data_IF_513497662192
#
_entry.id   IF_513497662192
#
_cell.length_a   1.000
_cell.length_b   1.000
_cell.length_c   1.000
_cell.angle_alpha   90.00
_cell.angle_beta   90.00
_cell.angle_gamma   90.00
#
_symmetry.space_group_name_H-M   'P 1'
#
loop_
_entity.id
_entity.type
_entity.pdbx_description
1 polymer ?
#
# COMPACT_ATOMS: atom_id res chain seq x y z
N UNK A 1 79.84 7.80 80.63
CA UNK A 1 79.97 6.31 80.15
C UNK A 1 78.77 6.06 79.81
N UNK A 2 78.89 5.82 78.27
CA UNK A 2 78.11 5.29 77.20
C UNK A 2 78.32 3.72 76.96
N UNK A 3 77.59 2.95 76.69
CA UNK A 3 76.65 2.73 75.72
C UNK A 3 75.33 2.18 75.61
N UNK A 4 74.55 2.91 74.07
CA UNK A 4 74.52 2.59 72.92
C UNK A 4 73.10 1.01 72.85
N UNK A 5 71.75 1.49 71.92
CA UNK A 5 71.82 0.30 71.10
C UNK A 5 70.73 -0.30 71.51
N UNK A 6 69.23 -0.52 71.32
CA UNK A 6 68.54 -1.45 70.62
C UNK A 6 66.70 -0.93 70.74
N UNK A 7 66.32 -0.90 69.98
CA UNK A 7 65.54 -1.58 68.31
C UNK A 7 63.63 -1.56 69.00
N UNK A 8 63.09 -0.95 67.98
CA UNK A 8 61.86 -1.40 67.62
C UNK A 8 60.39 -2.14 68.54
N UNK A 9 59.30 -1.65 68.22
CA UNK A 9 58.54 -1.48 67.40
C UNK A 9 56.96 -0.76 67.41
N UNK A 10 56.55 -0.14 67.13
CA UNK A 10 54.97 0.55 67.03
C UNK A 10 53.72 -0.38 67.13
N UNK A 11 52.48 -0.46 67.58
CA UNK A 11 51.69 0.27 67.17
C UNK A 11 50.13 0.35 67.99
N UNK A 12 49.72 1.44 68.14
CA UNK A 12 48.33 2.24 67.94
C UNK A 12 47.32 1.39 67.93
N UNK A 13 46.08 1.72 68.56
CA UNK A 13 44.73 1.77 68.20
C UNK A 13 43.98 1.53 66.97
N UNK A 14 43.02 1.01 67.50
CA UNK A 14 41.90 1.01 66.77
C UNK A 14 40.56 0.39 66.92
N UNK A 15 39.28 0.55 67.02
CA UNK A 15 38.12 -0.30 67.13
C UNK A 15 37.85 0.55 66.08
N UNK A 16 37.51 -0.14 64.60
CA UNK A 16 37.49 0.15 63.59
C UNK A 16 35.66 -0.26 63.03
N UNK A 17 35.23 0.98 62.96
CA UNK A 17 33.73 1.21 62.52
C UNK A 17 33.18 -0.02 61.62
N UNK A 18 32.32 -0.49 61.41
CA UNK A 18 31.57 -1.18 60.97
C UNK A 18 31.01 -0.28 60.15
N UNK A 19 31.76 0.04 58.39
CA UNK A 19 31.72 -0.18 57.22
C UNK A 19 29.67 -0.46 56.74
N UNK A 20 29.16 -0.11 56.88
CA UNK A 20 27.93 -0.50 56.34
C UNK A 20 27.94 1.11 55.39
N UNK A 21 28.35 0.60 53.94
CA UNK A 21 28.27 0.81 52.88
C UNK A 21 26.93 0.48 52.44
N UNK A 22 26.42 2.40 52.26
CA UNK A 22 25.04 1.98 51.15
C UNK A 22 25.27 2.22 50.29
N UNK A 23 25.07 1.05 48.95
CA UNK A 23 24.84 0.90 47.96
C UNK A 23 23.81 1.99 47.72
N UNK A 24 24.44 3.37 46.89
CA UNK A 24 22.88 3.99 46.41
C UNK A 24 23.51 3.65 45.09
N UNK A 25 22.40 3.05 44.35
CA UNK A 25 22.03 2.93 43.01
C UNK A 25 20.83 4.17 42.49
N UNK A 26 20.82 4.58 41.27
CA UNK A 26 19.43 5.07 40.66
C UNK A 26 19.18 4.57 39.34
N UNK A 27 18.00 3.98 38.93
CA UNK A 27 17.60 3.16 37.48
C UNK A 27 17.87 4.85 36.57
N UNK A 28 18.26 4.31 35.67
CA UNK A 28 17.96 5.01 34.20
C UNK A 28 17.36 4.50 33.60
N UNK A 29 16.36 4.86 32.81
CA UNK A 29 15.54 3.87 32.22
C UNK A 29 15.54 4.79 30.86
N UNK A 30 15.85 4.36 29.39
CA UNK A 30 15.78 4.67 28.34
C UNK A 30 14.75 4.38 27.19
N UNK A 31 13.52 5.30 27.58
CA UNK A 31 12.47 4.82 26.42
C UNK A 31 12.56 5.56 25.30
N UNK A 32 11.92 4.94 24.32
CA UNK A 32 11.48 5.42 22.73
C UNK A 32 10.79 4.66 22.11
N UNK A 33 9.77 5.68 21.16
CA UNK A 33 8.81 5.45 19.87
C UNK A 33 9.56 5.45 18.88
N UNK A 34 9.85 4.35 17.66
CA UNK A 34 10.21 4.23 16.11
C UNK A 34 9.11 4.86 15.86
N UNK A 35 8.62 5.02 15.05
CA UNK A 35 7.71 5.81 14.21
C UNK A 35 7.65 4.87 12.76
N UNK A 36 7.27 3.89 12.22
CA UNK A 36 7.76 3.91 10.07
C UNK A 36 7.60 5.00 9.78
N UNK A 37 7.93 4.79 8.74
CA UNK A 37 8.10 6.28 7.60
C UNK A 37 6.51 5.90 7.39
N UNK A 38 5.32 7.54 7.82
CA UNK A 38 4.10 7.28 7.33
C UNK A 38 4.38 7.61 5.96
N UNK A 39 3.60 6.85 5.22
CA UNK A 39 3.54 6.82 3.88
C UNK A 39 2.04 7.04 3.38
N UNK A 40 1.45 8.45 3.04
CA UNK A 40 -0.09 8.69 3.02
C UNK A 40 -0.74 8.58 1.31
N UNK A 41 -1.53 7.59 1.41
CA UNK A 41 -1.74 7.24 0.21
C UNK A 41 -3.04 8.81 -0.27
N UNK A 42 -3.29 9.23 -1.65
CA UNK A 42 -3.91 9.89 -1.88
C UNK A 42 -4.28 9.87 -3.59
N UNK A 43 -6.03 10.01 -3.57
CA UNK A 43 -6.48 9.71 -5.04
C UNK A 43 -7.03 11.17 -5.10
N UNK A 44 -7.04 11.50 -6.56
CA UNK A 44 -7.58 12.81 -7.01
C UNK A 44 -9.42 12.62 -6.88
N UNK A 45 -10.12 13.57 -6.64
CA UNK A 45 -11.29 13.25 -6.84
C UNK A 45 -12.08 12.25 -5.86
N UNK A 46 -11.66 12.82 -4.66
CA UNK A 46 -11.42 11.79 -3.67
C UNK A 46 -11.68 9.75 -4.16
N UNK A 47 -11.01 9.84 -5.31
CA UNK A 47 -11.31 8.37 -5.75
C UNK A 47 -12.57 8.12 -6.44
N UNK A 48 -13.67 9.06 -6.81
CA UNK A 48 -14.90 8.85 -7.52
C UNK A 48 -15.05 8.63 -8.92
N UNK A 49 -15.15 7.70 -9.73
CA UNK A 49 -15.01 8.01 -10.43
C UNK A 49 -17.19 7.83 -11.48
N UNK A 50 -17.88 9.02 -11.62
CA UNK A 50 -19.01 9.04 -11.87
C UNK A 50 -19.18 9.14 -13.38
N UNK A 51 -19.91 8.03 -13.74
CA UNK A 51 -20.15 7.91 -15.51
C UNK A 51 -21.78 8.89 -15.59
N UNK A 52 -22.43 9.47 -14.26
CA UNK A 52 -23.44 10.26 -14.31
C UNK A 52 -24.72 9.33 -14.61
N UNK A 53 -25.77 9.69 -15.34
CA UNK A 53 -26.84 8.47 -15.71
C UNK A 53 -26.95 8.00 -17.01
N UNK A 54 -27.30 6.60 -16.79
CA UNK A 54 -26.97 6.45 -18.50
C UNK A 54 -28.86 5.61 -18.97
N UNK A 55 -28.82 5.65 -19.56
CA UNK A 55 -29.91 5.10 -20.08
C UNK A 55 -30.01 3.57 -20.81
N UNK A 56 -31.11 3.20 -20.23
CA UNK A 56 -31.11 1.79 -20.45
C UNK A 56 -31.28 1.76 -21.91
N UNK A 57 -31.70 2.93 -22.51
CA UNK A 57 -31.44 2.74 -24.22
C UNK A 57 -30.26 2.64 -24.84
N UNK A 58 -29.39 3.83 -24.32
CA UNK A 58 -27.92 3.32 -24.79
C UNK A 58 -26.93 2.17 -24.42
N UNK A 59 -27.62 1.47 -23.80
CA UNK A 59 -26.85 -0.27 -23.10
C UNK A 59 -27.45 -0.95 -24.23
N UNK A 60 -26.11 -1.66 -25.00
CA UNK A 60 -26.55 -3.03 -26.41
C UNK A 60 -27.12 -4.03 -25.57
N UNK A 61 -28.11 -4.08 -26.65
CA UNK A 61 -29.21 -5.56 -26.24
C UNK A 61 -28.13 -6.84 -25.68
N UNK A 62 -27.81 -7.22 -26.41
CA UNK A 62 -26.52 -8.47 -26.90
C UNK A 62 -24.87 -8.47 -26.62
N UNK A 63 -24.76 -7.41 -25.81
CA UNK A 63 -23.20 -7.23 -26.11
C UNK A 63 -23.05 -6.06 -25.09
N UNK A 64 -21.46 -5.87 -24.25
CA UNK A 64 -20.84 -5.30 -23.73
C UNK A 64 -21.14 -3.91 -23.77
N UNK A 65 -21.57 -3.11 -23.20
CA UNK A 65 -21.55 -1.61 -22.96
C UNK A 65 -20.38 -0.97 -22.67
N UNK A 66 -19.36 -0.47 -23.28
CA UNK A 66 -17.81 0.56 -22.75
C UNK A 66 -18.28 1.75 -22.59
N UNK A 67 -18.38 1.80 -20.91
CA UNK A 67 -18.69 3.52 -20.83
C UNK A 67 -16.92 4.20 -20.91
N UNK A 68 -17.08 5.51 -21.62
CA UNK A 68 -16.37 6.56 -21.32
C UNK A 68 -14.54 6.29 -20.16
N UNK A 69 -13.73 6.22 -20.24
CA UNK A 69 -12.78 5.58 -19.90
C UNK A 69 -12.12 7.04 -19.04
N UNK A 70 -12.14 6.63 -17.20
CA UNK A 70 -11.62 7.64 -16.50
C UNK A 70 -10.28 8.25 -15.85
N UNK A 71 -9.73 8.57 -15.63
CA UNK A 71 -8.35 9.10 -15.04
C UNK A 71 -8.26 9.73 -13.86
N UNK A 72 -7.75 9.19 -12.72
CA UNK A 72 -7.51 9.70 -11.07
C UNK A 72 -5.97 9.86 -11.02
N UNK A 73 -5.56 10.62 -10.52
CA UNK A 73 -3.80 11.06 -9.63
C UNK A 73 -4.27 10.01 -9.00
N UNK A 74 -3.48 9.10 -8.84
CA UNK A 74 -2.40 8.06 -7.31
C UNK A 74 -1.18 8.96 -7.17
N UNK A 75 -1.31 9.25 -5.99
CA UNK A 75 -0.09 9.31 -5.22
C UNK A 75 0.25 8.74 -3.60
N UNK A 76 1.99 8.70 -3.20
CA UNK A 76 1.85 8.34 -2.07
C UNK A 76 3.09 8.99 -1.87
N UNK A 77 2.94 9.89 -0.45
CA UNK A 77 3.67 10.64 -0.06
C UNK A 77 4.28 9.94 1.41
N UNK A 78 5.75 9.87 1.31
CA UNK A 78 5.86 9.29 2.68
C UNK A 78 7.35 10.13 2.92
N UNK A 79 7.84 10.32 4.39
CA UNK A 79 8.37 10.87 4.95
C UNK A 79 10.02 10.98 5.10
N UNK A 80 10.63 9.77 4.56
CA UNK A 80 11.59 9.47 4.06
C UNK A 80 11.62 8.46 2.97
N UNK A 81 12.87 8.31 2.00
CA UNK A 81 12.50 7.24 1.05
C UNK A 81 12.64 6.04 1.43
N UNK A 82 11.35 5.27 0.80
CA UNK A 82 10.80 4.09 1.53
C UNK A 82 10.53 2.73 0.20
N UNK A 83 10.57 1.91 0.83
CA UNK A 83 10.47 0.61 -0.56
C UNK A 83 9.24 0.43 -0.03
N UNK A 84 8.24 0.25 -1.10
CA UNK A 84 6.69 0.74 -0.76
C UNK A 84 6.21 -0.07 -2.35
N UNK A 85 4.81 -0.52 -2.08
CA UNK A 85 4.21 -0.86 -3.36
C UNK A 85 2.51 -0.44 -3.07
N UNK A 86 1.88 -0.33 -3.78
CA UNK A 86 0.43 -0.20 -3.98
C UNK A 86 -0.39 -1.55 -4.19
N UNK A 87 -1.30 -2.09 -3.05
CA UNK A 87 -2.15 -3.06 -3.72
C UNK A 87 -3.61 -2.86 -3.58
N UNK A 88 -4.04 -3.13 -4.90
CA UNK A 88 -5.42 -3.42 -5.04
C UNK A 88 -6.25 -4.35 -4.49
N UNK A 89 -7.73 -3.97 -4.08
CA UNK A 89 -8.32 -5.06 -3.47
C UNK A 89 -9.70 -4.73 -3.69
N UNK A 90 -10.42 -6.11 -4.54
CA UNK A 90 -12.04 -5.75 -4.87
C UNK A 90 -12.82 -5.60 -4.10
N UNK A 91 -13.46 -4.74 -3.31
CA UNK A 91 -14.60 -4.83 -2.37
C UNK A 91 -15.91 -5.31 -2.18
N UNK A 92 -15.89 -5.67 -3.87
CA UNK A 92 -17.55 -6.47 -4.53
C UNK A 92 -17.24 -7.72 -5.43
N UNK A 93 -15.80 -8.75 -4.50
CA UNK A 93 -15.66 -9.72 -5.05
C UNK A 93 -16.71 -10.86 -5.65
N UNK A 94 -16.88 -11.29 -6.70
CA UNK A 94 -17.19 -12.09 -7.53
C UNK A 94 -19.32 -11.74 -8.18
N UNK A 95 -18.99 -9.92 -8.04
CA UNK A 95 -19.97 -9.48 -8.79
C UNK A 95 -19.58 -9.08 -9.96
N UNK A 96 -18.35 -9.42 -10.92
CA UNK A 96 -18.23 -8.89 -11.81
C UNK A 96 -18.79 -10.20 -13.32
N UNK A 97 -19.21 -9.37 -14.01
CA UNK A 97 -20.31 -10.16 -14.80
C UNK A 97 -19.30 -10.90 -16.10
N UNK A 98 -18.20 -10.41 -16.32
CA UNK A 98 -16.78 -10.71 -16.89
C UNK A 98 -17.11 -12.54 -17.34
N UNK A 99 -16.82 -13.18 -18.31
CA UNK A 99 -17.54 -14.17 -18.60
C UNK A 99 -16.16 -14.85 -19.00
N UNK A 100 -15.35 -14.26 -19.32
CA UNK A 100 -14.08 -14.89 -19.54
C UNK A 100 -13.19 -15.66 -18.55
N UNK A 101 -13.69 -15.41 -17.20
CA UNK A 101 -12.95 -15.89 -16.32
C UNK A 101 -11.34 -14.92 -15.94
N UNK A 102 -11.58 -13.40 -15.93
CA UNK A 102 -10.00 -13.28 -16.17
C UNK A 102 -10.09 -12.19 -14.92
N UNK A 103 -9.55 -13.05 -13.73
CA UNK A 103 -8.88 -12.54 -12.35
C UNK A 103 -8.68 -10.86 -12.46
N UNK A 104 -8.76 -10.26 -13.81
CA UNK A 104 -7.94 -9.21 -13.83
C UNK A 104 -9.14 -8.37 -13.62
N UNK A 105 -10.12 -8.34 -13.26
CA UNK A 105 -11.30 -7.18 -13.40
C UNK A 105 -11.94 -7.05 -12.04
N UNK A 106 -12.53 -6.07 -11.47
CA UNK A 106 -12.92 -5.91 -10.49
C UNK A 106 -14.79 -5.81 -10.60
N UNK A 107 -15.61 -6.11 -9.31
CA UNK A 107 -17.39 -6.36 -9.87
C UNK A 107 -17.97 -4.89 -9.94
N UNK A 108 -18.57 -4.54 -10.13
CA UNK A 108 -20.04 -3.50 -10.17
C UNK A 108 -21.17 -3.54 -9.60
N UNK A 109 -20.62 -4.62 -8.59
CA UNK A 109 -22.31 -5.01 -7.60
C UNK A 109 -23.24 -5.67 -8.28
N UNK A 110 -24.22 -5.96 -7.49
CA UNK A 110 -25.71 -7.00 -8.04
C UNK A 110 -26.57 -5.69 -8.05
N UNK A 111 -27.65 -5.88 -9.23
CA UNK A 111 -28.83 -5.46 -9.30
C UNK A 111 -29.42 -6.43 -8.59
N UNK A 112 -30.99 -6.40 -8.91
CA UNK A 112 -31.91 -6.88 -8.28
C UNK A 112 -32.30 -8.08 -8.94
N UNK A 113 -32.34 -9.47 -8.36
CA UNK A 113 -32.14 -10.90 -8.88
C UNK A 113 -30.89 -11.45 -8.72
N UNK A 114 -29.67 -11.06 -8.10
CA UNK A 114 -28.33 -10.80 -7.96
C UNK A 114 -28.04 -10.71 -9.43
N UNK A 115 -28.16 -10.17 -10.29
CA UNK A 115 -27.90 -9.75 -11.91
C UNK A 115 -26.55 -9.12 -11.78
N UNK A 116 -25.87 -9.40 -12.50
CA UNK A 116 -24.14 -9.17 -12.45
C UNK A 116 -23.91 -7.44 -13.38
N UNK A 117 -23.64 -6.34 -12.99
CA UNK A 117 -23.71 -5.08 -13.41
C UNK A 117 -22.76 -5.17 -14.44
N UNK A 118 -21.78 -5.38 -14.36
CA UNK A 118 -20.39 -5.53 -15.05
C UNK A 118 -19.39 -5.52 -13.98
N UNK A 119 -17.83 -5.13 -14.96
CA UNK A 119 -16.83 -4.77 -14.28
C UNK A 119 -16.09 -3.56 -14.53
N UNK A 120 -15.17 -3.44 -13.81
CA UNK A 120 -13.93 -2.69 -14.36
C UNK A 120 -12.39 -3.08 -14.04
N UNK A 121 -11.77 -2.45 -15.00
CA UNK A 121 -10.31 -2.70 -14.97
C UNK A 121 -9.36 -1.38 -14.72
N UNK A 122 -8.85 -1.81 -13.70
CA UNK A 122 -7.28 -0.70 -13.26
C UNK A 122 -6.39 -1.15 -13.85
N UNK A 123 -5.70 0.42 -14.58
CA UNK A 123 -4.25 -0.21 -15.44
C UNK A 123 -3.30 1.56 -14.39
N UNK A 124 -2.14 1.20 -14.62
CA UNK A 124 -1.25 1.91 -14.51
C UNK A 124 -0.42 2.73 -15.45
N UNK A 125 -0.74 4.34 -15.66
CA UNK A 125 0.16 5.27 -16.69
C UNK A 125 1.09 6.09 -16.19
N UNK A 126 2.03 6.53 -16.74
CA UNK A 126 2.74 7.21 -16.39
C UNK A 126 3.06 7.28 -15.05
N UNK A 127 3.69 6.30 -14.43
CA UNK A 127 4.61 6.07 -12.97
C UNK A 127 5.52 7.40 -13.25
N UNK A 128 5.94 8.06 -11.68
CA UNK A 128 7.00 8.13 -11.45
C UNK A 128 7.39 7.78 -9.83
N UNK A 129 8.45 8.42 -9.57
CA UNK A 129 9.31 7.79 -8.23
C UNK A 129 9.88 9.08 -8.10
N UNK A 130 9.94 10.27 -7.20
CA UNK A 130 10.31 11.33 -6.41
C UNK A 130 10.32 12.58 -8.08
N UNK A 131 9.58 12.35 -8.69
CA UNK A 131 9.21 13.42 -9.95
C UNK A 131 9.96 12.56 -11.04
N UNK A 132 10.35 11.59 -11.04
CA UNK A 132 11.80 10.64 -11.95
C UNK A 132 10.58 9.53 -12.79
N UNK A 133 10.40 9.76 -13.87
CA UNK A 133 9.39 8.75 -14.50
C UNK A 133 10.37 7.87 -14.65
N UNK A 134 9.31 6.43 -14.22
CA UNK A 134 9.82 5.60 -13.95
C UNK A 134 8.64 4.05 -14.66
N UNK A 135 9.28 2.82 -14.84
CA UNK A 135 8.45 1.77 -15.38
C UNK A 135 7.80 0.97 -14.42
N UNK A 136 6.27 0.94 -14.17
CA UNK A 136 5.69 0.42 -13.64
C UNK A 136 6.19 -1.29 -13.32
N UNK A 137 6.21 -2.09 -12.03
CA UNK A 137 6.48 -3.44 -11.99
C UNK A 137 5.41 -4.10 -10.67
N UNK A 138 5.21 -5.56 -11.29
CA UNK A 138 4.22 -6.07 -10.58
C UNK A 138 4.67 -7.59 -9.80
N UNK A 139 3.94 -7.62 -8.50
CA UNK A 139 3.90 -8.96 -8.02
C UNK A 139 2.95 -9.30 -7.46
N UNK A 140 2.84 -10.77 -7.62
CA UNK A 140 1.08 -11.32 -6.89
C UNK A 140 1.72 -11.65 -5.26
N UNK A 141 2.80 -11.41 -4.85
CA UNK A 141 3.28 -12.35 -3.55
C UNK A 141 4.22 -11.03 -2.63
N UNK A 142 5.09 -10.56 -3.00
CA UNK A 142 6.02 -9.14 -2.74
C UNK A 142 6.93 -10.02 -3.18
N UNK A 143 7.82 -11.10 -3.48
CA UNK A 143 8.89 -11.59 -3.71
C UNK A 143 9.58 -11.29 -5.14
N UNK A 144 8.40 -11.79 -6.24
CA UNK A 144 8.59 -11.90 -7.16
C UNK A 144 8.15 -10.54 -8.43
N UNK A 145 8.97 -10.01 -8.61
CA UNK A 145 8.29 -9.01 -9.50
C UNK A 145 8.77 -9.19 -11.03
N UNK A 146 7.45 -8.29 -12.04
CA UNK A 146 7.52 -8.60 -13.02
C UNK A 146 7.72 -7.31 -13.86
N UNK A 147 8.04 -6.78 -14.97
CA UNK A 147 7.62 -5.48 -15.54
C UNK A 147 5.81 -5.47 -16.08
N UNK A 148 5.55 -4.57 -15.85
CA UNK A 148 3.83 -4.21 -15.74
C UNK A 148 3.61 -3.61 -16.78
N UNK A 149 4.07 -3.44 -17.76
CA UNK A 149 3.92 -2.28 -19.13
C UNK A 149 2.86 -1.43 -19.25
N UNK A 150 2.50 -0.24 -19.27
CA UNK A 150 1.34 0.27 -19.29
C UNK A 150 0.11 0.20 -19.41
N UNK A 151 -0.31 -0.73 -20.25
CA UNK A 151 -1.20 -1.24 -20.77
C UNK A 151 -1.70 -2.65 -20.08
N UNK A 152 -0.89 -3.16 -19.23
CA UNK A 152 -1.32 -4.39 -18.37
C UNK A 152 -2.68 -3.85 -17.22
N UNK A 153 -2.98 -4.68 -17.25
CA UNK A 153 -4.40 -4.55 -16.14
C UNK A 153 -3.42 -4.95 -14.84
N UNK A 154 -3.88 -3.96 -13.62
CA UNK A 154 -4.20 -4.56 -12.46
C UNK A 154 -4.69 -4.97 -11.84
N UNK A 155 -4.07 -5.76 -11.22
CA UNK A 155 -5.11 -7.03 -10.76
C UNK A 155 -5.61 -7.13 -9.77
N UNK A 156 -6.76 -7.63 -8.90
CA UNK A 156 -7.14 -7.32 -7.78
C UNK A 156 -6.04 -8.12 -6.84
N UNK A 157 -5.83 -7.83 -5.64
CA UNK A 157 -4.40 -8.56 -4.91
C UNK A 157 -3.01 -8.44 -5.74
N UNK A 158 -2.75 -7.62 -6.42
CA UNK A 158 -1.66 -7.28 -6.75
C UNK A 158 -0.94 -6.20 -6.15
N UNK A 159 0.65 -6.20 -6.24
CA UNK A 159 0.97 -5.22 -5.76
C UNK A 159 1.45 -4.50 -7.24
N UNK A 160 1.84 -2.95 -6.99
CA UNK A 160 2.45 -2.10 -8.22
C UNK A 160 3.55 -1.12 -7.34
N UNK A 161 4.37 -1.44 -8.13
CA UNK A 161 5.40 -0.37 -7.52
C UNK A 161 6.37 -0.24 -8.66
N UNK A 162 7.26 0.83 -8.79
CA UNK A 162 8.60 1.47 -9.50
C UNK A 162 9.66 0.63 -9.76
N UNK A 163 10.14 -0.17 -10.41
CA UNK A 163 11.21 -0.38 -11.19
C UNK A 163 12.40 0.56 -10.39
N UNK A 164 13.06 0.43 -9.79
CA UNK A 164 14.65 0.24 -9.42
C UNK A 164 15.31 0.60 -10.41
N UNK A 165 16.36 1.53 -11.65
CA UNK A 165 17.01 1.33 -12.73
C UNK A 165 17.95 0.91 -12.52
N UNK A 166 18.39 1.01 -11.66
CA UNK A 166 19.78 0.34 -11.19
C UNK A 166 20.08 -1.25 -11.26
N UNK A 167 19.03 -1.83 -11.25
CA UNK A 167 18.58 -3.49 -11.54
C UNK A 167 18.22 -3.92 -12.93
N UNK A 168 18.67 -5.09 -13.08
CA UNK A 168 18.54 -5.38 -14.58
C UNK A 168 16.93 -6.44 -14.45
N UNK A 169 16.68 -7.05 -12.92
CA UNK A 169 15.98 -7.67 -12.58
C UNK A 169 15.05 -6.25 -12.00
N UNK A 170 13.56 -7.32 -12.13
CA UNK A 170 12.50 -5.81 -11.74
C UNK A 170 12.49 -6.04 -10.23
N UNK A 171 12.56 -5.12 -9.76
CA UNK A 171 12.92 -4.76 -8.03
C UNK A 171 12.14 -3.43 -7.73
N UNK A 172 11.68 -3.15 -6.46
CA UNK A 172 10.82 -2.10 -5.90
C UNK A 172 12.13 -0.92 -5.84
N UNK A 173 12.09 0.07 -6.21
CA UNK A 173 12.92 1.72 -5.93
C UNK A 173 12.02 2.04 -4.42
N UNK A 174 13.46 2.57 -3.65
CA UNK A 174 13.00 3.49 -2.41
C UNK A 174 12.89 4.94 -2.80
N UNK A 175 11.55 5.42 -2.17
CA UNK A 175 10.94 6.38 -3.35
C UNK A 175 10.10 7.22 -1.96
N UNK A 176 10.19 8.54 -1.97
CA UNK A 176 9.84 9.29 -0.69
C UNK A 176 8.23 9.51 -1.31
N UNK A 177 8.36 10.35 -2.91
CA UNK A 177 6.81 10.14 -3.41
C UNK A 177 6.76 9.00 -4.78
N UNK A 178 5.21 8.39 -5.01
CA UNK A 178 4.95 7.39 -6.14
C UNK A 178 4.14 8.07 -6.23
N UNK A 179 3.71 8.15 -7.79
CA UNK A 179 2.73 9.05 -8.35
C UNK A 179 2.35 8.08 -9.54
N UNK A 180 1.39 7.95 -10.28
CA UNK A 180 0.92 7.66 -11.23
C UNK A 180 -0.88 7.68 -11.71
N UNK A 181 -0.86 7.93 -13.04
CA UNK A 181 -2.17 8.17 -13.44
C UNK A 181 -2.81 6.47 -13.16
N UNK A 182 -3.85 6.40 -12.48
CA UNK A 182 -5.14 5.18 -12.78
C UNK A 182 -5.85 5.24 -14.00
N UNK A 183 -5.83 4.45 -14.82
CA UNK A 183 -6.85 4.33 -15.59
C UNK A 183 -8.07 3.66 -15.49
N UNK A 184 -9.37 3.94 -15.29
CA UNK A 184 -10.53 3.10 -14.42
C UNK A 184 -11.36 2.82 -16.49
N UNK A 185 -11.53 1.88 -16.53
CA UNK A 185 -12.65 0.95 -18.45
C UNK A 185 -13.33 0.54 -17.41
N UNK A 186 -14.59 1.04 -17.50
CA UNK A 186 -16.09 0.47 -17.13
C UNK A 186 -16.68 -0.09 -18.11
N UNK A 187 -17.69 -1.49 -18.08
CA UNK A 187 -17.75 -1.97 -18.86
C UNK A 187 -19.42 -2.60 -18.10
N UNK A 188 -20.39 -2.19 -18.74
CA UNK A 188 -21.87 -2.84 -17.98
C UNK A 188 -22.33 -3.93 -19.27
N UNK A 189 -22.53 -5.02 -18.57
CA UNK A 189 -23.31 -6.12 -19.33
C UNK A 189 -24.37 -6.16 -20.06
N UNK A 190 -24.69 -7.15 -20.65
CA UNK A 190 -25.70 -7.05 -21.61
C UNK A 190 -27.15 -6.43 -21.05
N UNK A 191 -27.60 -5.41 -21.70
CA UNK A 191 -29.33 -4.90 -21.37
C UNK A 191 -30.24 -6.10 -20.74
N UNK A 192 -30.01 -7.37 -21.81
CA UNK A 192 -31.14 -8.37 -21.61
C UNK A 192 -30.78 -9.16 -20.10
N UNK A 193 -29.19 -9.06 -19.36
CA UNK A 193 -29.41 -9.69 -18.31
C UNK A 193 -29.73 -8.37 -17.07
N UNK A 194 -30.09 -7.53 -17.49
CA UNK A 194 -30.56 -6.17 -15.78
C UNK A 194 -31.73 -6.11 -15.84
N UNK A 195 -32.43 -5.64 -14.89
CA UNK A 195 -33.67 -5.64 -14.60
C UNK A 195 -33.99 -3.49 -14.79
N UNK A 196 -33.86 -3.52 -16.40
CA UNK A 196 -34.21 -2.36 -16.98
C UNK A 196 -35.24 -1.85 -16.26
N UNK A 197 -36.55 -2.19 -15.46
CA UNK A 197 -37.48 -1.76 -15.68
C UNK A 197 -37.44 -0.84 -14.15
N UNK A 198 -36.18 -0.86 -13.17
CA UNK A 198 -35.90 0.04 -12.29
C UNK A 198 -34.31 0.41 -12.20
N UNK A 199 -34.31 1.88 -11.34
CA UNK A 199 -33.06 2.18 -11.19
C UNK A 199 -31.89 1.51 -10.61
N UNK A 200 -30.84 0.79 -11.23
CA UNK A 200 -29.70 0.39 -11.10
C UNK A 200 -28.61 1.23 -10.66
N UNK A 201 -28.16 1.28 -9.55
CA UNK A 201 -27.02 1.97 -8.96
C UNK A 201 -25.66 0.93 -9.38
N UNK A 202 -24.69 1.50 -10.22
CA UNK A 202 -23.81 1.01 -10.52
C UNK A 202 -22.70 1.24 -9.13
N UNK A 203 -22.17 0.27 -8.01
CA UNK A 203 -21.61 -0.25 -7.23
C UNK A 203 -20.30 -0.49 -7.77
N UNK A 204 -19.68 -0.09 -7.91
CA UNK A 204 -17.91 -0.60 -8.08
C UNK A 204 -17.24 0.30 -6.80
N UNK A 205 -16.73 -0.95 -6.07
CA UNK A 205 -15.57 -0.47 -4.95
C UNK A 205 -14.23 -1.21 -4.89
N UNK A 206 -12.87 0.01 -4.65
CA UNK A 206 -11.59 -0.87 -4.89
C UNK A 206 -11.37 -0.57 -3.51
N UNK A 207 -10.01 -0.72 -3.01
CA UNK A 207 -9.20 -0.45 -1.94
C UNK A 207 -7.49 -0.20 -2.40
N UNK A 208 -6.69 0.53 -2.24
CA UNK A 208 -5.33 0.98 -3.05
C UNK A 208 -4.75 1.36 -1.72
N UNK A 209 -4.47 0.00 -0.80
CA UNK A 209 -3.14 -0.30 0.22
C UNK A 209 -1.89 0.08 -0.01
N UNK A 210 -1.48 1.16 0.45
CA UNK A 210 -0.19 0.87 1.10
C UNK A 210 0.57 -0.54 1.30
N UNK A 211 1.43 -1.14 0.56
CA UNK A 211 2.28 -2.02 1.63
C UNK A 211 3.46 -2.00 1.65
N UNK A 212 4.24 -1.87 2.70
CA UNK A 212 5.48 -1.59 3.15
C UNK A 212 6.34 -2.68 2.90
N UNK A 213 7.98 -2.57 1.67
CA UNK A 213 8.24 -4.04 1.26
C UNK A 213 9.98 -4.56 2.34
#
# INVERSE_FOLDING_TARGET
>A
MQPSRALMTAALWLAGVSNVMAASSVDLSVVGKITPAACTPLLSNAGVVDHGKISAQDLHPTGYTKLPDASLELSVTCDAPTLLAVKSTDNRPGTSAEQLGSASVFGLGLASGNEKIGWYSLMMAQVSADDVPGMPIESANGNMWLDAAGNTVWQPGFLRSIKDPGNATPTPLAMTTFKGVLEVSTTLTYKRNLPISEEIQIDGSATLEVVYL
#
